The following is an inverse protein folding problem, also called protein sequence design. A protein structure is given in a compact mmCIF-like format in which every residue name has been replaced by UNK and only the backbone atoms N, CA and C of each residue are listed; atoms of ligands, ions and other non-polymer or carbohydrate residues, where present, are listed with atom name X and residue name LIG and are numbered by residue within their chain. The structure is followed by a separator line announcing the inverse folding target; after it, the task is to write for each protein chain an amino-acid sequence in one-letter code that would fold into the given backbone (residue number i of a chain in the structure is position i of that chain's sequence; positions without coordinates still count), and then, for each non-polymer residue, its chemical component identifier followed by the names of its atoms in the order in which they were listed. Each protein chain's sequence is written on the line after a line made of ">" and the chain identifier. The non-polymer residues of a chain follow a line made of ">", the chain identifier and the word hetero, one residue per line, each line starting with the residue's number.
data_IF_221255156355
#
_entry.id   IF_221255156355
#
_cell.length_a   1.000
_cell.length_b   1.000
_cell.length_c   1.000
_cell.angle_alpha   90.00
_cell.angle_beta   90.00
_cell.angle_gamma   90.00
#
_symmetry.space_group_name_H-M   'P 1'
#
loop_
_entity.id
_entity.type
_entity.pdbx_description
1 polymer ?
#
# COMPACT_ATOMS: atom_id res chain seq x y z
N UNK A 1 -1.10 -23.41 -18.28
CA UNK A 1 -0.77 -22.82 -17.14
C UNK A 1 -1.38 -21.46 -17.39
N UNK A 2 -1.61 -20.78 -16.22
CA UNK A 2 -2.90 -19.47 -16.17
C UNK A 2 -1.95 -18.79 -15.80
N UNK A 3 -2.94 -16.81 -16.37
CA UNK A 3 -1.82 -15.84 -15.67
C UNK A 3 -3.26 -15.16 -15.29
N UNK A 4 -3.13 -14.40 -14.15
CA UNK A 4 -4.40 -13.42 -14.16
C UNK A 4 -4.25 -12.05 -14.18
N UNK A 5 -5.07 -11.75 -15.02
CA UNK A 5 -4.50 -10.13 -15.07
C UNK A 5 -5.08 -9.51 -14.25
N UNK A 6 -4.74 -8.80 -13.64
CA UNK A 6 -5.30 -7.66 -12.26
C UNK A 6 -5.43 -6.23 -12.61
N UNK A 7 -6.79 -5.75 -12.18
CA UNK A 7 -7.22 -4.13 -11.95
C UNK A 7 -6.00 -3.30 -10.97
N UNK A 8 -5.68 -2.33 -10.69
CA UNK A 8 -4.87 -1.51 -9.53
C UNK A 8 -4.81 -2.20 -8.65
N UNK A 9 -6.87 -2.38 -8.09
CA UNK A 9 -7.08 -3.51 -6.85
C UNK A 9 -6.92 -4.56 -6.63
N UNK A 10 -6.10 -5.40 -7.37
CA UNK A 10 -6.42 -6.54 -7.48
C UNK A 10 -7.67 -7.29 -7.92
N UNK A 11 -8.15 -6.62 -8.43
CA UNK A 11 -9.35 -7.51 -9.45
C UNK A 11 -9.01 -8.07 -10.39
N UNK A 12 -9.22 -9.48 -10.62
CA UNK A 12 -9.18 -10.48 -12.25
C UNK A 12 -10.10 -9.64 -12.68
N UNK A 13 -9.41 -9.05 -13.67
CA UNK A 13 -10.13 -8.77 -15.43
C UNK A 13 -10.14 -9.77 -16.60
N UNK A 14 -8.68 -10.45 -16.11
CA UNK A 14 -8.68 -11.62 -17.56
C UNK A 14 -7.89 -13.14 -16.91
N UNK A 15 -8.48 -13.66 -17.37
CA UNK A 15 -7.55 -15.19 -17.00
C UNK A 15 -7.31 -15.63 -18.44
N UNK A 16 -5.71 -15.51 -18.91
CA UNK A 16 -5.19 -16.25 -19.94
C UNK A 16 -4.38 -17.19 -19.56
N UNK A 17 -4.83 -18.19 -20.96
CA UNK A 17 -3.83 -19.49 -20.13
C UNK A 17 -3.53 -20.36 -21.82
N UNK A 18 -3.59 -21.82 -21.21
CA UNK A 18 -2.77 -22.08 -22.82
C UNK A 18 -4.03 -23.24 -23.32
N UNK A 19 -4.40 -23.67 -24.01
CA UNK A 19 -5.14 -24.54 -25.01
C UNK A 19 -4.81 -25.81 -24.75
N UNK A 20 -5.38 -26.87 -23.97
CA UNK A 20 -4.31 -28.04 -23.92
C UNK A 20 -4.93 -29.06 -25.18
N UNK A 21 -3.94 -29.23 -26.15
CA UNK A 21 -4.58 -30.41 -27.13
C UNK A 21 -3.74 -31.51 -26.49
N UNK A 22 -4.77 -32.55 -26.96
CA UNK A 22 -4.57 -33.58 -26.80
C UNK A 22 -4.07 -34.70 -28.50
N UNK A 23 -3.57 -33.12 -28.77
CA UNK A 23 -2.58 -34.12 -30.00
C UNK A 23 -1.35 -33.04 -29.28
N UNK A 24 -0.43 -34.03 -29.60
CA UNK A 24 1.20 -33.55 -29.20
C UNK A 24 2.10 -33.43 -30.18
N UNK A 25 1.59 -33.09 -31.18
CA UNK A 25 1.95 -32.51 -32.83
C UNK A 25 1.62 -30.71 -32.84
N UNK A 26 0.83 -30.85 -32.28
CA UNK A 26 0.09 -29.28 -32.15
C UNK A 26 1.04 -28.59 -31.08
N UNK A 27 1.52 -27.49 -31.46
CA UNK A 27 2.07 -26.69 -30.46
C UNK A 27 0.65 -25.61 -29.19
N UNK A 28 1.01 -26.10 -27.90
CA UNK A 28 -0.03 -25.38 -27.14
C UNK A 28 0.01 -24.17 -27.49
N UNK A 29 -1.27 -22.96 -28.01
CA UNK A 29 -1.72 -22.28 -28.04
C UNK A 29 -2.26 -21.25 -27.13
N UNK A 30 -1.81 -19.65 -26.78
CA UNK A 30 -2.51 -19.08 -25.97
C UNK A 30 -4.23 -18.62 -25.96
N UNK A 31 -4.85 -18.52 -25.12
CA UNK A 31 -5.77 -18.30 -25.30
C UNK A 31 -6.49 -17.35 -23.70
N UNK A 32 -7.48 -16.53 -24.02
CA UNK A 32 -8.20 -16.10 -22.61
C UNK A 32 -9.48 -17.14 -22.48
N UNK A 33 -9.99 -18.04 -20.99
CA UNK A 33 -9.91 -18.72 -20.66
C UNK A 33 -11.31 -17.93 -19.81
N UNK A 34 -11.23 -16.53 -19.43
CA UNK A 34 -11.94 -15.98 -18.53
C UNK A 34 -11.73 -14.51 -18.90
N UNK A 35 -13.11 -13.53 -18.74
CA UNK A 35 -12.99 -11.84 -18.90
C UNK A 35 -14.27 -11.44 -18.03
N UNK A 36 -13.50 -10.51 -17.13
CA UNK A 36 -14.80 -9.93 -16.56
C UNK A 36 -14.33 -8.50 -16.53
N UNK A 37 -15.99 -7.64 -15.85
CA UNK A 37 -16.04 -6.47 -15.53
C UNK A 37 -16.61 -6.36 -14.07
N UNK A 38 -16.14 -5.25 -13.04
CA UNK A 38 -16.95 -5.05 -12.16
C UNK A 38 -17.24 -3.75 -11.71
N UNK A 39 -18.86 -3.54 -11.50
CA UNK A 39 -19.27 -2.74 -11.24
C UNK A 39 -17.82 -1.70 -9.76
N UNK A 40 -18.54 -0.54 -9.15
CA UNK A 40 -17.72 -0.14 -8.31
C UNK A 40 -17.38 -0.80 -6.64
N UNK A 41 -18.74 -1.64 -6.44
CA UNK A 41 -18.28 -2.15 -4.95
C UNK A 41 -18.55 -3.69 -4.99
N UNK A 42 -17.82 -4.32 -6.62
CA UNK A 42 -17.90 -5.89 -6.99
C UNK A 42 -18.68 -6.47 -7.38
N UNK A 43 -20.08 -6.45 -7.73
CA UNK A 43 -20.66 -6.74 -8.92
C UNK A 43 -20.21 -7.56 -9.80
N UNK A 44 -20.03 -7.92 -10.49
CA UNK A 44 -19.07 -8.99 -11.48
C UNK A 44 -19.86 -8.99 -12.53
N UNK A 45 -19.32 -8.63 -13.97
CA UNK A 45 -19.73 -9.36 -14.92
C UNK A 45 -19.33 -9.61 -16.00
N UNK A 46 -19.61 -11.08 -16.17
CA UNK A 46 -19.20 -11.94 -17.14
C UNK A 46 -18.97 -11.41 -18.65
N UNK A 47 -17.53 -11.45 -19.32
CA UNK A 47 -17.39 -10.65 -20.55
C UNK A 47 -17.80 -11.72 -21.59
N UNK A 48 -17.06 -13.11 -21.10
CA UNK A 48 -16.93 -14.76 -21.69
C UNK A 48 -17.21 -15.46 -20.42
N UNK A 49 -18.52 -15.95 -21.17
CA UNK A 49 -18.84 -17.24 -20.26
C UNK A 49 -18.74 -18.53 -20.65
N UNK A 50 -17.39 -19.14 -20.63
CA UNK A 50 -16.73 -20.17 -21.36
C UNK A 50 -16.93 -21.64 -20.23
N UNK A 51 -16.92 -22.66 -19.90
CA UNK A 51 -17.13 -23.66 -19.11
C UNK A 51 -15.75 -23.80 -18.51
N UNK A 52 -14.44 -23.21 -18.41
CA UNK A 52 -13.59 -23.18 -17.90
C UNK A 52 -13.86 -23.59 -16.14
N UNK A 53 -12.85 -23.59 -15.28
CA UNK A 53 -12.81 -23.94 -14.15
C UNK A 53 -12.85 -22.64 -13.38
N UNK A 54 -14.20 -22.77 -11.97
CA UNK A 54 -13.86 -21.65 -11.20
C UNK A 54 -13.07 -20.81 -11.13
N UNK A 55 -12.62 -19.16 -11.37
CA UNK A 55 -12.09 -18.44 -10.82
C UNK A 55 -12.50 -17.80 -9.19
N UNK A 56 -11.29 -18.28 -8.50
CA UNK A 56 -11.45 -18.27 -6.83
C UNK A 56 -11.04 -16.74 -6.70
N UNK A 57 -9.86 -15.93 -7.36
CA UNK A 57 -9.90 -14.70 -7.01
C UNK A 57 -10.82 -13.56 -7.95
N UNK A 58 -11.38 -12.99 -7.37
CA UNK A 58 -12.27 -11.99 -8.23
C UNK A 58 -12.02 -10.95 -7.68
N UNK A 59 -13.18 -10.08 -7.02
CA UNK A 59 -13.26 -8.76 -6.84
C UNK A 59 -12.05 -8.80 -5.75
N UNK A 60 -11.44 -7.88 -6.06
CA UNK A 60 -9.69 -7.55 -5.07
C UNK A 60 -8.81 -8.97 -4.70
N UNK A 61 -9.18 -9.60 -5.13
CA UNK A 61 -8.90 -10.59 -5.03
C UNK A 61 -9.56 -12.07 -4.30
N UNK A 62 -10.91 -11.51 -3.72
CA UNK A 62 -11.93 -12.48 -3.55
C UNK A 62 -12.46 -13.11 -4.04
N UNK A 63 -12.96 -14.42 -3.47
CA UNK A 63 -13.89 -15.54 -4.04
C UNK A 63 -15.30 -14.99 -3.92
N UNK A 64 -15.83 -15.17 -5.12
CA UNK A 64 -17.03 -14.85 -4.89
C UNK A 64 -18.07 -16.14 -4.65
N UNK A 65 -18.99 -16.22 -3.66
CA UNK A 65 -19.65 -17.32 -3.36
C UNK A 65 -20.82 -18.06 -4.12
N UNK A 66 -20.80 -19.08 -4.95
CA UNK A 66 -21.68 -19.01 -6.10
C UNK A 66 -23.24 -19.44 -5.58
N UNK A 67 -23.32 -19.48 -4.72
CA UNK A 67 -24.89 -20.30 -3.94
C UNK A 67 -25.34 -18.83 -3.17
N UNK A 68 -24.84 -18.02 -2.69
CA UNK A 68 -25.21 -16.45 -2.45
C UNK A 68 -24.62 -15.55 -2.74
N UNK A 69 -24.11 -15.39 -4.13
CA UNK A 69 -22.90 -14.13 -5.08
C UNK A 69 -22.78 -13.16 -4.36
N UNK A 70 -22.43 -13.98 -2.98
CA UNK A 70 -21.63 -12.63 -2.05
C UNK A 70 -20.07 -13.20 -1.82
N UNK A 71 -19.42 -12.06 -1.79
CA UNK A 71 -17.64 -11.85 -2.31
C UNK A 71 -17.40 -12.49 0.07
N UNK A 72 -16.79 -13.22 -0.21
CA UNK A 72 -15.96 -13.81 0.63
C UNK A 72 -14.70 -12.73 1.49
N UNK A 73 -14.22 -12.01 2.27
CA UNK A 73 -13.22 -11.55 2.72
C UNK A 73 -12.31 -12.20 3.81
N UNK A 74 -12.75 -13.32 4.39
CA UNK A 74 -12.54 -13.78 5.91
C UNK A 74 -13.44 -13.49 6.98
N UNK A 75 -13.41 -12.37 7.34
CA UNK A 75 -14.09 -11.69 8.89
C UNK A 75 -15.87 -12.15 8.47
N UNK A 76 -15.68 -11.41 6.75
CA UNK A 76 -17.10 -11.06 6.74
C UNK A 76 -17.43 -10.97 5.33
N UNK A 77 -19.00 -10.97 5.04
CA UNK A 77 -19.13 -11.33 3.43
C UNK A 77 -19.71 -10.06 3.03
N UNK A 78 -18.99 -9.37 1.50
CA UNK A 78 -19.62 -8.53 0.97
C UNK A 78 -20.77 -8.73 0.24
N UNK A 79 -21.54 -7.94 0.43
CA UNK A 79 -23.08 -7.89 -0.85
C UNK A 79 -22.80 -6.91 -1.94
N UNK A 80 -22.28 -7.22 -2.67
CA UNK A 80 -21.36 -7.16 -4.06
C UNK A 80 -22.52 -6.16 -4.64
N UNK A 81 -24.13 -6.25 -4.59
CA UNK A 81 -25.22 -5.00 -5.50
C UNK A 81 -25.52 -4.02 -4.27
N UNK A 82 -25.41 -4.24 -2.87
CA UNK A 82 -25.79 -3.55 -2.10
C UNK A 82 -24.35 -2.47 -1.93
N UNK A 83 -23.13 -2.84 -2.10
CA UNK A 83 -22.30 -2.60 -1.52
C UNK A 83 -21.34 -2.23 0.30
N UNK A 84 -22.31 -3.36 0.96
CA UNK A 84 -22.50 -3.52 2.24
C UNK A 84 -22.12 -4.77 2.63
N UNK A 85 -21.10 -4.66 3.72
CA UNK A 85 -21.10 -5.92 4.48
C UNK A 85 -22.81 -6.74 5.20
N UNK A 86 -22.63 -8.09 4.74
CA UNK A 86 -24.16 -8.88 5.98
C UNK A 86 -23.67 -8.64 6.91
N UNK A 87 -22.67 -8.61 7.81
CA UNK A 87 -22.62 -9.20 9.06
C UNK A 87 -21.61 -7.95 9.83
N UNK A 88 -21.97 -7.28 10.70
CA UNK A 88 -21.45 -6.12 11.93
C UNK A 88 -19.79 -5.97 12.10
N UNK A 89 -19.24 -5.20 11.79
CA UNK A 89 -18.00 -4.65 11.76
C UNK A 89 -17.52 -5.28 13.08
N UNK A 90 -16.10 -6.35 12.87
CA UNK A 90 -16.08 -6.91 14.86
C UNK A 90 -15.22 -5.87 15.09
N UNK A 91 -14.54 -4.95 14.47
CA UNK A 91 -13.91 -3.69 15.02
C UNK A 91 -14.31 -2.32 15.30
N UNK A 92 -15.19 -2.20 15.05
CA UNK A 92 -16.75 -1.38 14.67
C UNK A 92 -15.54 -0.23 14.43
N UNK A 93 -15.05 0.28 13.15
CA UNK A 93 -14.58 1.03 12.76
C UNK A 93 -15.19 2.78 12.15
N UNK A 94 -16.49 2.54 12.24
CA UNK A 94 -17.17 3.37 11.37
C UNK A 94 -18.30 3.76 12.17
N UNK A 95 -19.59 4.58 11.54
CA UNK A 95 -20.67 4.90 12.09
C UNK A 95 -21.50 4.47 11.67
N UNK A 96 -21.72 3.23 10.66
CA UNK A 96 -22.24 1.99 10.36
C UNK A 96 -21.81 0.71 10.53
N UNK A 97 -21.92 -0.31 11.31
CA UNK A 97 -20.70 -1.38 11.05
C UNK A 97 -21.04 -2.03 9.99
N UNK A 98 -21.54 -1.95 8.96
CA UNK A 98 -22.28 -2.57 7.96
C UNK A 98 -21.38 -1.92 6.16
N UNK A 99 -20.34 -0.87 6.77
CA UNK A 99 -19.73 -0.35 5.35
C UNK A 99 -18.60 -0.96 4.49
N UNK A 100 -18.85 -1.25 3.60
CA UNK A 100 -17.67 -1.50 2.51
C UNK A 100 -17.00 0.11 2.64
N UNK A 101 -15.04 -0.08 2.94
CA UNK A 101 -14.61 1.01 2.95
C UNK A 101 -14.81 2.22 3.53
N UNK A 102 -15.77 1.97 4.86
CA UNK A 102 -16.13 3.32 5.65
C UNK A 102 -16.74 4.33 4.83
N UNK A 103 -16.79 5.31 5.95
CA UNK A 103 -17.87 6.54 5.68
C UNK A 103 -17.12 7.24 4.27
N UNK A 104 -17.60 6.95 3.00
CA UNK A 104 -16.80 7.78 1.76
C UNK A 104 -16.66 7.04 0.53
N UNK A 105 -17.42 5.72 0.49
CA UNK A 105 -17.54 5.25 -1.16
C UNK A 105 -16.67 5.32 -1.92
N UNK A 106 -15.96 5.15 -1.72
CA UNK A 106 -14.49 5.28 -2.87
C UNK A 106 -13.73 3.67 -2.62
N UNK A 107 -15.03 2.38 -3.30
CA UNK A 107 -14.44 1.22 -3.65
C UNK A 107 -13.35 1.74 -4.99
N UNK A 108 -12.86 2.63 -5.88
CA UNK A 108 -11.67 2.52 -7.11
C UNK A 108 -10.75 2.84 -6.49
N UNK A 109 -10.61 3.20 -4.95
CA UNK A 109 -9.16 3.70 -4.44
C UNK A 109 -8.85 2.98 -2.74
N UNK A 110 -9.55 1.86 -2.81
CA UNK A 110 -9.57 1.39 -1.22
C UNK A 110 -10.19 0.10 -1.98
N UNK A 111 -9.46 -0.86 -0.80
CA UNK A 111 -10.10 -2.48 -0.52
C UNK A 111 -10.38 -2.88 1.14
N UNK A 112 -10.78 -4.00 1.34
CA UNK A 112 -11.06 -4.55 2.40
C UNK A 112 -9.92 -5.78 2.32
N UNK A 113 -9.01 -5.98 2.78
CA UNK A 113 -8.14 -7.30 2.66
C UNK A 113 -8.35 -8.59 3.32
N UNK A 114 -9.24 -8.44 4.41
CA UNK A 114 -9.67 -9.14 5.08
C UNK A 114 -10.55 -9.60 6.21
N UNK A 115 -11.68 -8.10 5.56
CA UNK A 115 -13.50 -8.01 6.01
C UNK A 115 -12.73 -7.42 7.66
N UNK A 116 -11.90 -6.94 7.75
CA UNK A 116 -11.53 -5.97 8.99
C UNK A 116 -10.70 -4.82 9.04
N UNK A 117 -9.84 -4.34 7.69
CA UNK A 117 -9.32 -3.30 7.88
C UNK A 117 -9.21 -2.60 6.25
N UNK A 118 -9.35 -1.43 6.15
CA UNK A 118 -9.44 -0.66 5.03
C UNK A 118 -8.20 -0.71 4.61
N UNK A 119 -7.44 -1.34 3.26
CA UNK A 119 -6.24 -0.80 2.69
C UNK A 119 -6.72 0.19 1.84
N UNK A 120 -6.44 1.84 1.93
CA UNK A 120 -6.39 2.79 0.85
C UNK A 120 -5.17 3.07 -0.04
N UNK A 121 -5.71 2.82 -1.30
CA UNK A 121 -4.76 3.07 -2.31
C UNK A 121 -4.98 4.41 -2.62
N UNK A 122 -3.38 5.25 -2.82
CA UNK A 122 -3.11 6.61 -2.87
C UNK A 122 -3.82 7.22 -3.82
N UNK A 123 -4.49 8.35 -4.40
CA UNK A 123 -4.84 8.85 -5.28
C UNK A 123 -3.85 9.73 -5.78
N UNK A 124 -2.60 9.05 -5.77
CA UNK A 124 -1.61 10.23 -6.22
C UNK A 124 -1.24 9.72 -8.03
N UNK A 125 -0.94 10.99 -8.72
CA UNK A 125 -1.12 10.50 -10.18
C UNK A 125 -0.03 9.50 -10.39
N UNK A 126 -0.18 8.75 -11.87
CA UNK A 126 0.63 8.20 -12.03
C UNK A 126 2.43 8.60 -12.16
N UNK A 127 2.59 9.57 -12.37
CA UNK A 127 4.36 10.08 -11.72
C UNK A 127 4.35 10.22 -10.62
N UNK A 128 3.54 10.69 -9.83
CA UNK A 128 4.19 10.71 -8.32
C UNK A 128 4.38 8.91 -7.79
N UNK A 129 3.66 8.16 -8.03
CA UNK A 129 3.22 6.67 -7.94
C UNK A 129 4.99 6.32 -8.13
N UNK A 130 5.41 6.53 -9.78
CA UNK A 130 7.08 6.38 -10.15
C UNK A 130 7.92 7.18 -9.28
N UNK A 131 7.73 8.19 -9.29
CA UNK A 131 8.60 9.15 -8.17
C UNK A 131 8.98 7.86 -6.56
N UNK A 132 7.33 8.23 -6.43
CA UNK A 132 7.79 7.14 -5.07
C UNK A 132 8.18 6.00 -4.82
N UNK A 133 7.88 5.08 -5.76
CA UNK A 133 8.54 3.70 -6.25
C UNK A 133 10.19 4.10 -6.22
N UNK A 134 10.97 5.00 -7.22
CA UNK A 134 12.35 5.15 -7.74
C UNK A 134 12.58 5.69 -6.15
N UNK A 135 12.14 6.37 -5.08
CA UNK A 135 12.83 7.18 -4.40
C UNK A 135 12.87 5.72 -3.20
N UNK A 136 11.55 4.86 -3.30
CA UNK A 136 12.11 3.87 -2.11
C UNK A 136 12.98 2.50 -2.77
N UNK A 137 12.94 2.54 -4.24
CA UNK A 137 14.37 1.77 -4.50
C UNK A 137 15.26 2.01 -4.63
N UNK A 138 15.71 3.58 -4.45
CA UNK A 138 16.91 4.31 -4.11
C UNK A 138 17.48 4.13 -2.72
N UNK A 139 16.57 4.19 -1.49
CA UNK A 139 16.61 4.35 -0.15
C UNK A 139 16.76 2.39 -0.38
N UNK A 140 16.25 1.27 -1.22
CA UNK A 140 16.50 -0.23 -0.65
C UNK A 140 17.91 -0.30 -1.61
N UNK A 141 18.13 0.59 -1.89
CA UNK A 141 19.66 0.16 -3.11
C UNK A 141 20.73 0.89 -2.70
N UNK A 142 20.72 1.81 -1.72
CA UNK A 142 21.74 2.88 -0.87
C UNK A 142 22.89 1.73 -0.44
N UNK A 143 22.30 0.67 0.88
CA UNK A 143 23.09 -0.10 1.58
C UNK A 143 21.99 -1.08 1.51
N UNK A 144 23.20 -2.13 2.92
CA UNK A 144 22.63 -3.28 3.62
C UNK A 144 21.46 -2.79 4.62
N UNK A 145 21.94 -1.46 5.27
CA UNK A 145 20.78 -0.91 6.33
C UNK A 145 19.49 -0.16 5.63
N UNK A 146 19.14 0.92 4.21
CA UNK A 146 18.97 0.22 3.68
C UNK A 146 17.46 -0.49 3.12
N UNK A 147 18.32 -1.57 2.92
CA UNK A 147 17.35 -2.59 2.24
C UNK A 147 16.87 -3.64 3.12
N UNK A 148 17.35 -3.06 4.67
CA UNK A 148 16.27 -3.74 5.66
C UNK A 148 15.33 -3.21 6.36
N UNK A 149 15.62 -1.83 6.31
CA UNK A 149 14.36 -0.89 6.68
C UNK A 149 13.48 -0.94 5.71
N UNK A 150 13.87 -0.57 4.46
CA UNK A 150 12.60 -1.17 3.43
C UNK A 150 11.91 -2.27 3.27
N UNK A 151 12.72 -3.22 4.10
CA UNK A 151 12.52 -5.18 3.78
C UNK A 151 11.10 -4.93 5.01
N UNK A 152 11.80 -4.64 6.02
CA UNK A 152 10.88 -4.04 7.76
C UNK A 152 9.77 -3.88 7.18
N UNK A 153 9.48 -2.67 6.72
CA UNK A 153 8.42 -1.99 6.34
C UNK A 153 7.40 -2.64 5.62
N UNK A 154 8.08 -3.34 4.47
CA UNK A 154 7.07 -4.30 3.57
C UNK A 154 6.55 -5.61 4.49
N UNK A 155 7.25 -6.23 5.05
CA UNK A 155 6.78 -7.35 6.00
C UNK A 155 6.03 -6.79 7.26
N UNK A 156 5.27 -5.62 7.50
CA UNK A 156 4.47 -5.12 8.65
C UNK A 156 3.27 -5.89 8.58
N UNK A 157 2.50 -6.07 9.48
CA UNK A 157 1.03 -6.43 9.30
C UNK A 157 -0.11 -5.00 9.13
N UNK A 158 0.89 -3.65 9.74
CA UNK A 158 0.71 -2.36 9.75
C UNK A 158 0.57 -1.91 8.54
N UNK A 159 -0.48 -1.23 8.02
CA UNK A 159 -0.38 -0.53 7.06
C UNK A 159 0.12 0.72 6.97
N UNK A 160 1.45 0.79 5.54
CA UNK A 160 2.15 2.22 5.44
C UNK A 160 2.03 2.56 4.30
N UNK A 161 0.80 4.12 4.30
CA UNK A 161 0.67 4.31 2.83
C UNK A 161 1.56 5.79 2.42
N UNK A 162 1.72 5.93 1.12
CA UNK A 162 2.48 7.26 0.53
C UNK A 162 2.22 7.67 -0.30
N UNK A 163 1.30 9.21 0.26
CA UNK A 163 0.93 10.34 -0.12
C UNK A 163 0.82 11.34 -1.03
N UNK A 164 0.91 11.78 -1.89
CA UNK A 164 1.25 12.64 -2.55
C UNK A 164 0.68 14.39 -1.56
N UNK A 165 1.99 14.84 -1.14
CA UNK A 165 1.75 16.42 -0.64
C UNK A 165 2.32 17.02 -1.67
N UNK A 166 1.97 18.33 -1.49
CA UNK A 166 2.40 19.98 -2.05
C UNK A 166 3.09 21.01 -1.53
N UNK A 167 3.16 20.33 -0.06
CA UNK A 167 3.44 21.66 1.35
C UNK A 167 4.62 21.16 1.82
N UNK A 168 4.74 20.23 2.58
CA UNK A 168 6.02 19.61 2.90
C UNK A 168 5.91 18.05 3.72
N UNK A 169 7.07 17.59 3.65
CA UNK A 169 6.79 15.99 4.35
C UNK A 169 6.45 16.01 5.56
N UNK A 170 5.56 14.89 5.92
CA UNK A 170 5.22 14.76 7.15
C UNK A 170 4.66 12.98 7.48
N UNK A 171 4.39 12.48 8.38
CA UNK A 171 4.15 11.37 8.86
C UNK A 171 2.71 11.52 9.85
N UNK A 172 1.40 10.94 9.48
CA UNK A 172 0.11 10.77 10.29
C UNK A 172 -0.39 9.26 10.90
N UNK A 173 -0.32 9.26 12.31
CA UNK A 173 -0.67 8.09 12.50
C UNK A 173 -1.95 7.32 12.54
N UNK A 174 -2.61 6.27 12.48
CA UNK A 174 -4.10 6.15 12.32
C UNK A 174 -3.94 4.61 13.54
N UNK A 175 -4.25 4.74 14.50
CA UNK A 175 -3.53 3.84 15.20
C UNK A 175 -2.28 3.22 15.34
N UNK A 176 -2.32 2.16 14.61
CA UNK A 176 -0.85 1.50 14.66
C UNK A 176 -0.19 1.68 12.96
N UNK A 177 -1.06 2.29 12.12
CA UNK A 177 -1.08 2.63 10.79
C UNK A 177 -0.22 3.56 10.57
N UNK A 178 0.15 3.49 9.25
CA UNK A 178 0.94 5.18 9.16
C UNK A 178 0.81 5.76 7.53
N UNK A 179 0.08 6.91 7.58
CA UNK A 179 0.30 7.72 6.32
C UNK A 179 1.42 9.00 6.24
N UNK A 180 2.28 8.83 5.18
CA UNK A 180 3.34 9.36 4.75
C UNK A 180 2.86 10.73 3.73
N UNK A 181 2.73 11.94 4.19
CA UNK A 181 2.46 13.03 3.28
C UNK A 181 3.84 13.17 2.83
N UNK A 182 4.27 12.96 1.33
CA UNK A 182 5.66 13.34 0.84
C UNK A 182 5.41 14.11 -0.75
N UNK A 183 6.05 15.23 0.01
CA UNK A 183 6.15 15.86 -1.44
C UNK A 183 7.65 15.45 -2.03
N UNK A 184 7.70 15.15 -3.27
CA UNK A 184 8.59 14.55 -4.43
C UNK A 184 9.56 15.55 -5.19
N UNK A 185 8.99 17.23 -4.98
CA UNK A 185 9.98 18.05 -4.66
C UNK A 185 10.55 18.92 -3.86
N UNK A 186 10.22 18.32 -2.75
CA UNK A 186 11.19 19.13 -1.64
C UNK A 186 12.59 18.78 -1.23
N UNK A 187 13.25 19.22 -1.35
CA UNK A 187 14.45 18.98 -1.67
C UNK A 187 15.19 19.99 0.02
N UNK A 188 14.70 20.74 0.40
CA UNK A 188 15.01 21.48 1.83
C UNK A 188 14.69 20.49 2.99
N UNK A 189 15.41 20.09 4.21
CA UNK A 189 15.44 19.72 5.00
C UNK A 189 15.83 20.15 6.26
N UNK A 190 16.48 19.51 6.91
CA UNK A 190 17.32 19.64 8.38
C UNK A 190 18.90 20.46 8.11
N UNK A 191 19.04 21.09 8.54
CA UNK A 191 20.56 21.40 8.52
C UNK A 191 21.75 20.58 9.07
N UNK A 192 22.68 20.27 7.65
CA UNK A 192 23.99 18.86 7.76
C UNK A 192 25.38 19.94 8.03
N UNK A 193 25.82 19.01 8.15
CA UNK A 193 27.26 19.45 8.51
C UNK A 193 28.34 20.41 7.50
N UNK A 194 27.55 21.04 6.62
CA UNK A 194 28.58 21.89 5.59
C UNK A 194 27.62 22.90 5.72
N UNK A 195 26.81 23.55 6.99
CA UNK A 195 25.65 24.36 6.94
C UNK A 195 24.40 24.22 6.05
N UNK A 196 24.07 23.42 5.03
CA UNK A 196 23.59 23.27 3.85
C UNK A 196 22.26 22.60 4.09
N UNK A 197 20.98 22.84 3.77
CA UNK A 197 19.54 21.94 4.04
C UNK A 197 19.63 21.45 2.64
N UNK A 198 20.04 21.48 2.15
CA UNK A 198 19.71 20.66 0.98
C UNK A 198 19.79 19.35 0.78
N UNK A 199 19.21 17.98 0.63
CA UNK A 199 18.61 16.84 0.58
C UNK A 199 18.27 16.08 -0.56
N UNK A 200 18.28 15.12 -0.46
CA UNK A 200 17.76 14.24 -1.95
C UNK A 200 16.45 14.08 -1.38
N UNK A 201 15.17 14.03 -2.27
CA UNK A 201 13.93 13.61 -2.05
C UNK A 201 13.37 12.33 -1.36
N UNK A 202 14.62 11.26 -1.90
CA UNK A 202 14.68 10.00 -1.05
C UNK A 202 15.02 9.70 0.19
N UNK A 203 16.00 10.76 0.42
CA UNK A 203 16.08 11.04 2.16
C UNK A 203 15.01 11.98 2.53
N UNK A 204 14.15 12.37 2.40
CA UNK A 204 13.34 13.27 3.12
C UNK A 204 11.95 12.29 2.76
N UNK A 205 11.76 11.44 1.95
CA UNK A 205 10.90 9.73 2.51
C UNK A 205 11.52 9.36 3.56
N UNK A 206 13.15 8.65 3.40
CA UNK A 206 13.66 8.21 4.46
C UNK A 206 13.07 8.22 6.03
N UNK A 207 12.92 9.58 6.07
CA UNK A 207 12.83 10.33 6.88
C UNK A 207 11.56 10.51 7.87
N UNK A 208 10.25 10.70 6.83
CA UNK A 208 9.27 10.14 7.25
C UNK A 208 8.65 8.40 7.13
N UNK A 209 9.39 7.69 6.75
CA UNK A 209 9.54 6.10 7.15
C UNK A 209 10.05 5.72 8.00
N UNK A 210 10.78 6.74 8.45
CA UNK A 210 11.19 6.27 10.16
C UNK A 210 10.42 6.49 11.17
N UNK A 211 9.40 7.39 11.10
CA UNK A 211 8.65 8.30 11.81
C UNK A 211 7.35 6.89 11.66
N UNK A 212 7.04 6.36 10.39
CA UNK A 212 6.13 5.32 10.08
C UNK A 212 7.08 3.87 10.83
N UNK A 213 7.83 3.88 10.78
CA UNK A 213 8.65 2.64 11.64
C UNK A 213 8.31 2.80 13.22
N UNK A 214 8.46 3.86 13.92
CA UNK A 214 7.69 4.06 15.14
C UNK A 214 6.29 4.03 15.62
N UNK A 215 5.60 3.73 14.90
CA UNK A 215 4.20 3.97 14.56
C UNK A 215 3.76 2.65 14.32
N UNK A 216 4.41 1.79 13.46
CA UNK A 216 3.84 0.33 13.68
C UNK A 216 4.88 -0.63 14.24
N UNK A 217 6.01 -0.01 15.31
CA UNK A 217 5.94 -0.35 16.34
C UNK A 217 5.45 -0.52 17.60
N UNK A 218 4.71 0.65 17.30
CA UNK A 218 4.20 0.92 18.79
C UNK A 218 4.44 2.03 19.68
N UNK A 219 6.05 2.40 18.67
CA UNK A 219 6.97 3.23 19.93
C UNK A 219 6.52 5.18 19.71
N UNK A 220 5.61 5.24 18.45
CA UNK A 220 5.25 6.71 18.26
C UNK A 220 4.62 6.92 19.49
N UNK A 221 5.12 8.46 19.52
CA UNK A 221 4.51 9.26 20.66
C UNK A 221 4.62 10.97 20.81
N UNK A 222 3.62 11.49 21.00
CA UNK A 222 3.56 12.74 20.89
C UNK A 222 3.99 13.79 21.89
N UNK A 223 4.96 13.34 22.66
CA UNK A 223 5.67 13.74 23.80
C UNK A 223 6.68 14.98 23.00
N UNK A 224 6.73 15.99 23.62
CA UNK A 224 7.59 16.71 23.50
C UNK A 224 9.15 16.71 24.03
N UNK A 225 9.20 16.42 24.89
CA UNK A 225 10.32 15.53 25.73
C UNK A 225 11.22 15.67 25.03
N UNK A 226 12.75 16.41 25.11
CA UNK A 226 14.09 16.46 24.48
C UNK A 226 14.88 15.25 24.82
N UNK A 227 15.70 14.72 24.07
CA UNK A 227 16.72 13.63 24.80
C UNK A 227 18.04 14.70 25.17
N UNK A 228 19.18 13.99 25.57
CA UNK A 228 20.51 14.85 26.41
C UNK A 228 20.88 15.49 25.10
N UNK A 229 20.81 15.13 23.64
CA UNK A 229 21.26 16.14 22.84
C UNK A 229 20.42 17.18 22.21
N UNK A 230 19.46 17.62 22.91
CA UNK A 230 18.62 18.48 22.37
C UNK A 230 17.62 18.56 21.58
N UNK A 231 17.25 16.90 21.31
CA UNK A 231 16.18 16.81 20.21
C UNK A 231 15.30 16.11 20.37
N UNK A 232 13.66 16.07 19.98
CA UNK A 232 12.52 15.46 20.46
C UNK A 232 12.78 14.51 19.79
N UNK A 233 12.17 13.45 21.14
CA UNK A 233 12.44 12.01 21.36
C UNK A 233 11.44 11.46 19.79
N UNK A 234 10.57 12.14 19.65
CA UNK A 234 9.39 11.32 18.43
C UNK A 234 10.58 11.71 17.20
N UNK A 235 11.51 12.55 17.05
CA UNK A 235 11.78 12.32 15.92
C UNK A 235 13.30 12.06 15.82
N UNK A 236 14.26 10.78 17.00
CA UNK A 236 15.17 10.28 17.02
C UNK A 236 15.23 9.11 16.64
N UNK A 237 14.27 8.42 15.67
CA UNK A 237 14.55 7.28 14.81
C UNK A 237 14.66 7.77 13.51
N UNK A 238 13.92 8.83 13.40
CA UNK A 238 13.38 9.52 11.98
C UNK A 238 14.77 10.23 11.14
N UNK A 239 15.56 10.91 12.36
CA UNK A 239 16.80 11.32 12.56
C UNK A 239 17.74 9.87 11.95
N UNK A 240 18.15 9.08 12.67
CA UNK A 240 18.85 8.34 12.58
C UNK A 240 18.24 7.52 11.52
N UNK A 241 17.28 7.46 10.64
CA UNK A 241 16.93 6.85 9.33
C UNK A 241 17.26 7.20 8.95
N UNK A 242 17.08 8.98 8.66
CA UNK A 242 17.57 9.62 7.52
C UNK A 242 19.09 9.52 7.36
N UNK A 243 19.94 9.62 8.62
CA UNK A 243 21.50 10.09 8.63
C UNK A 243 22.16 8.41 7.97
N UNK A 244 21.41 7.74 8.52
CA UNK A 244 21.84 6.14 7.56
C UNK A 244 22.18 6.36 6.61
N UNK A 245 20.69 6.44 5.80
CA UNK A 245 20.59 6.59 3.84
C UNK A 245 21.12 8.02 3.76
N UNK A 246 21.44 8.79 4.53
CA UNK A 246 22.74 9.81 3.88
C UNK A 246 24.13 9.53 3.69
N UNK A 247 24.70 8.49 4.84
CA UNK A 247 25.66 7.75 4.77
C UNK A 247 25.90 6.98 4.21
N UNK A 248 24.93 6.14 3.35
CA UNK A 248 24.81 4.97 2.29
C UNK A 248 24.87 5.99 1.06
N UNK A 249 24.33 7.03 0.24
CA UNK A 249 24.04 7.72 -0.85
C UNK A 249 25.34 8.80 -0.81
N UNK A 250 26.62 8.69 0.62
CA UNK A 250 27.41 10.00 0.37
C UNK A 250 27.11 11.26 0.46
N UNK A 251 25.69 11.47 1.44
CA UNK A 251 25.24 12.67 1.60
C UNK A 251 25.82 12.94 2.82
N UNK A 252 26.54 14.75 2.77
CA UNK A 252 26.29 14.87 4.09
C UNK A 252 25.49 14.32 5.31
N UNK A 253 25.75 14.19 6.43
CA UNK A 253 24.91 14.25 7.58
C UNK A 253 24.45 14.82 8.24
N UNK A 254 23.09 14.91 8.65
CA UNK A 254 22.36 16.20 9.08
C UNK A 254 23.03 16.28 10.86
N UNK A 255 22.94 17.93 10.76
CA UNK A 255 23.48 18.17 11.99
C UNK A 255 22.37 17.88 13.05
N UNK A 256 22.36 17.37 14.08
CA UNK A 256 21.70 17.31 15.45
C UNK A 256 21.08 18.58 15.72
N UNK A 257 19.33 18.67 15.67
CA UNK A 257 18.76 20.39 15.59
C UNK A 257 18.91 20.24 17.12
#
# INVERSE_FOLDING_TARGET
>A
FEWYLKNHLGSTMLVYGTQGSSNTDIADLGEVKKAYDYRSFGEQIDLIADAGDKVTENFTGKEKDDETELNYFGARYLDPMLGMWISVDPKRQFASPYLYVGNGMNPLNATDPDGNIIKMYSRNSESYNIAANDALKEIENSGPEGKAFIAKLRSSDQEIIIKQSSKRNHTEAHGRNAVVLWDMNAVMGGENAEGSRRRSTSVGLAHELGHSEDIIDGKFTKDERYNKDGIPIKEENAIKRENQIREDLGEPLREFY
#
